data_IF_580776155695
#
_entry.id   IF_580776155695
#
_cell.length_a   1.000
_cell.length_b   1.000
_cell.length_c   1.000
_cell.angle_alpha   90.00
_cell.angle_beta   90.00
_cell.angle_gamma   90.00
#
_symmetry.space_group_name_H-M   'P 1'
#
loop_
_entity.id
_entity.type
_entity.pdbx_description
1 polymer ?
#
# COMPACT_ATOMS: atom_id res chain seq x y z
N UNK A 1 -21.21 12.90 25.84
CA UNK A 1 -19.88 11.96 26.04
C UNK A 1 -20.08 11.74 24.41
N UNK A 2 -18.63 12.17 24.04
CA UNK A 2 -18.91 12.48 22.16
C UNK A 2 -18.57 11.33 21.67
N UNK A 3 -18.83 10.78 21.18
CA UNK A 3 -18.90 9.29 20.16
C UNK A 3 -17.89 10.37 19.05
N UNK A 4 -16.86 9.35 19.25
CA UNK A 4 -15.77 9.79 18.35
C UNK A 4 -16.33 9.38 16.50
N UNK A 5 -17.60 9.65 15.86
CA UNK A 5 -17.75 9.35 14.40
C UNK A 5 -17.14 9.22 14.01
N UNK A 6 -16.60 8.47 13.15
CA UNK A 6 -16.05 8.09 11.78
C UNK A 6 -17.00 8.63 10.71
N UNK A 7 -16.84 10.02 10.42
CA UNK A 7 -17.57 10.79 9.59
C UNK A 7 -18.07 9.87 8.18
N UNK A 8 -17.29 8.73 7.39
CA UNK A 8 -17.55 8.28 6.23
C UNK A 8 -18.56 7.32 6.57
N UNK A 9 -19.06 7.13 7.62
CA UNK A 9 -20.63 6.31 7.75
C UNK A 9 -21.99 6.77 8.66
N UNK A 10 -21.47 8.14 8.61
CA UNK A 10 -22.83 9.17 9.53
C UNK A 10 -23.81 8.51 8.88
N UNK A 11 -24.12 8.04 7.34
CA UNK A 11 -25.38 7.54 7.08
C UNK A 11 -25.52 6.18 7.51
N UNK A 12 -24.94 5.07 8.47
CA UNK A 12 -25.06 4.17 8.52
C UNK A 12 -25.01 3.85 10.35
N UNK A 13 -26.12 3.37 10.92
CA UNK A 13 -26.16 3.01 12.28
C UNK A 13 -24.86 2.43 12.63
N UNK A 14 -24.58 3.32 13.85
CA UNK A 14 -22.92 2.61 14.65
C UNK A 14 -22.79 1.18 14.88
N UNK A 15 -23.90 0.65 15.38
CA UNK A 15 -24.31 -0.71 15.13
C UNK A 15 -24.03 -1.95 13.75
N UNK A 16 -24.32 -0.95 13.29
CA UNK A 16 -23.74 -1.98 11.64
C UNK A 16 -22.48 -1.49 10.86
N UNK A 17 -21.78 -0.24 11.37
CA UNK A 17 -20.80 -0.05 10.60
C UNK A 17 -19.89 -0.81 10.48
N UNK A 18 -19.54 -1.95 11.56
CA UNK A 18 -18.26 -3.17 11.31
C UNK A 18 -18.89 -4.07 10.30
N UNK A 19 -20.33 -4.48 10.48
CA UNK A 19 -20.48 -5.19 9.55
C UNK A 19 -20.52 -5.29 8.44
N UNK A 20 -20.98 -3.45 7.96
CA UNK A 20 -20.89 -2.91 6.28
C UNK A 20 -19.09 -2.65 5.81
N UNK A 21 -18.26 -2.53 6.63
CA UNK A 21 -16.68 -2.58 6.37
C UNK A 21 -17.02 -4.32 6.27
N UNK A 22 -16.92 -5.14 7.09
CA UNK A 22 -16.42 -6.64 6.49
C UNK A 22 -17.51 -6.94 5.48
N UNK A 23 -18.44 -6.77 5.26
CA UNK A 23 -19.26 -6.86 3.94
C UNK A 23 -18.18 -6.25 2.87
N UNK A 24 -17.80 -4.97 2.71
CA UNK A 24 -16.98 -4.64 1.60
C UNK A 24 -15.73 -5.05 1.23
N UNK A 25 -15.12 -5.85 2.51
CA UNK A 25 -13.94 -6.19 2.29
C UNK A 25 -14.25 -7.85 1.87
N UNK A 26 -15.16 -8.24 2.23
CA UNK A 26 -15.18 -9.55 1.67
C UNK A 26 -15.54 -9.60 0.12
N UNK A 27 -16.14 -8.53 -0.13
CA UNK A 27 -16.60 -8.32 -1.56
C UNK A 27 -15.24 -7.82 -2.70
N UNK A 28 -14.47 -7.17 -2.06
CA UNK A 28 -13.07 -6.69 -2.39
C UNK A 28 -12.07 -7.59 -2.01
N UNK A 29 -12.24 -8.69 -1.57
CA UNK A 29 -11.26 -9.78 -1.68
C UNK A 29 -11.88 -10.81 -2.60
N UNK A 30 -13.29 -10.94 -2.68
CA UNK A 30 -13.57 -12.14 -3.29
C UNK A 30 -13.05 -11.81 -4.98
N UNK A 31 -13.64 -10.25 -5.47
CA UNK A 31 -13.36 -9.90 -6.57
C UNK A 31 -11.47 -10.09 -6.85
N UNK A 32 -11.00 -9.65 -6.03
CA UNK A 32 -9.25 -10.09 -5.80
C UNK A 32 -9.10 -11.11 -6.02
N UNK A 33 -9.45 -12.29 -5.54
CA UNK A 33 -9.01 -13.84 -5.77
C UNK A 33 -9.71 -14.04 -7.19
N UNK A 34 -10.88 -13.72 -7.50
CA UNK A 34 -11.26 -13.85 -8.89
C UNK A 34 -10.27 -13.58 -10.28
N UNK A 35 -10.03 -12.55 -10.06
CA UNK A 35 -8.84 -11.76 -10.78
C UNK A 35 -7.23 -12.55 -10.36
N UNK A 36 -6.74 -12.80 -9.84
CA UNK A 36 -5.36 -13.37 -9.16
C UNK A 36 -5.74 -14.83 -9.70
N UNK A 37 -6.77 -16.07 -9.19
CA UNK A 37 -6.36 -16.97 -9.26
C UNK A 37 -6.03 -17.76 -10.95
N UNK A 38 -6.73 -16.64 -11.95
CA UNK A 38 -6.40 -17.38 -13.32
C UNK A 38 -4.89 -17.15 -13.22
N UNK A 39 -4.23 -15.86 -13.21
CA UNK A 39 -2.69 -15.71 -12.93
C UNK A 39 -1.92 -16.58 -12.53
N UNK A 40 -2.36 -16.68 -11.14
CA UNK A 40 -1.73 -17.90 -10.41
C UNK A 40 -1.45 -18.81 -11.15
N UNK A 41 -2.55 -19.57 -11.25
CA UNK A 41 -2.81 -20.84 -12.51
C UNK A 41 -1.21 -20.85 -13.13
N UNK A 42 -1.45 -19.43 -13.96
CA UNK A 42 -0.40 -19.58 -15.52
C UNK A 42 1.06 -19.49 -15.03
N UNK A 43 1.55 -18.54 -13.60
CA UNK A 43 2.64 -18.96 -12.98
C UNK A 43 2.90 -20.54 -12.39
N UNK A 44 1.60 -20.90 -12.12
CA UNK A 44 1.69 -22.35 -11.51
C UNK A 44 2.38 -23.18 -12.81
N UNK A 45 2.00 -22.57 -13.94
CA UNK A 45 2.85 -23.94 -14.70
C UNK A 45 3.84 -23.35 -15.79
N UNK A 46 4.20 -22.36 -15.04
CA UNK A 46 5.79 -22.03 -14.97
C UNK A 46 6.83 -23.28 -14.71
N UNK A 47 7.77 -23.69 -15.53
CA UNK A 47 8.94 -24.69 -14.93
C UNK A 47 9.38 -24.39 -13.45
N UNK A 48 9.61 -25.58 -12.66
CA UNK A 48 9.52 -25.47 -11.17
C UNK A 48 11.59 -25.21 -10.98
N UNK A 49 11.16 -24.19 -10.49
CA UNK A 49 12.72 -24.02 -10.55
C UNK A 49 13.01 -24.26 -8.93
N UNK A 50 14.39 -24.66 -8.53
CA UNK A 50 14.81 -25.08 -7.27
C UNK A 50 14.84 -23.41 -6.51
N UNK A 51 13.59 -23.65 -5.20
CA UNK A 51 13.38 -22.55 -4.54
C UNK A 51 14.54 -22.52 -3.40
N UNK A 52 15.15 -23.55 -3.06
CA UNK A 52 15.47 -23.79 -1.63
C UNK A 52 17.49 -23.34 -2.03
N UNK A 53 17.84 -23.49 -2.84
CA UNK A 53 18.71 -22.94 -3.63
C UNK A 53 19.24 -21.66 -2.45
N UNK A 54 20.51 -21.30 -2.13
CA UNK A 54 20.96 -19.98 -0.96
C UNK A 54 19.49 -19.40 -0.83
N UNK A 55 19.28 -19.78 -0.05
CA UNK A 55 17.99 -18.90 0.35
C UNK A 55 17.79 -17.16 1.33
N UNK A 56 19.05 -17.31 1.74
CA UNK A 56 19.57 -15.88 2.57
C UNK A 56 20.22 -15.19 1.37
N UNK A 57 20.68 -15.52 0.43
CA UNK A 57 21.17 -14.80 -0.34
C UNK A 57 20.02 -14.08 -1.82
N UNK A 58 19.22 -15.11 -1.36
CA UNK A 58 17.90 -14.56 -2.17
C UNK A 58 17.11 -13.73 -1.42
N UNK A 59 16.75 -13.79 -0.29
CA UNK A 59 15.87 -12.80 0.43
C UNK A 59 17.20 -11.46 0.48
N UNK A 60 18.21 -11.50 0.60
CA UNK A 60 18.63 -9.95 1.19
C UNK A 60 19.02 -9.74 -0.74
N UNK A 61 19.14 -10.35 -1.32
CA UNK A 61 18.86 -9.84 -3.00
C UNK A 61 16.99 -9.32 -3.08
N UNK A 62 16.20 -10.29 -2.86
CA UNK A 62 14.88 -9.98 -3.08
C UNK A 62 14.80 -8.33 -2.18
N UNK A 63 14.99 -7.69 -1.08
CA UNK A 63 14.96 -7.26 0.14
C UNK A 63 15.86 -5.91 -0.72
N UNK A 64 16.56 -5.82 -1.43
CA UNK A 64 17.51 -4.91 -1.90
C UNK A 64 16.74 -4.76 -2.87
N UNK A 65 16.42 -5.59 -3.82
CA UNK A 65 15.30 -5.07 -5.17
C UNK A 65 13.97 -4.47 -4.85
N UNK A 66 13.21 -4.85 -3.95
CA UNK A 66 12.04 -4.81 -3.47
C UNK A 66 11.72 -3.01 -2.80
N UNK A 67 12.84 -3.21 -1.75
CA UNK A 67 12.99 -1.82 -0.64
C UNK A 67 13.61 -0.63 -1.23
N UNK A 68 15.02 -1.57 -1.25
CA UNK A 68 16.08 -0.56 -2.31
C UNK A 68 15.93 -0.37 -3.08
N UNK A 69 14.78 -0.51 -3.94
CA UNK A 69 14.87 -0.35 -5.57
C UNK A 69 15.96 0.06 -6.43
N UNK A 70 17.07 -0.95 -6.11
CA UNK A 70 17.94 -0.63 -6.70
C UNK A 70 18.17 -0.95 -8.15
N UNK A 71 17.27 -1.73 -9.13
CA UNK A 71 17.21 -1.69 -10.49
C UNK A 71 15.97 -0.83 -11.03
N UNK A 72 15.29 -0.07 -9.95
CA UNK A 72 14.89 1.21 -10.68
C UNK A 72 15.80 2.54 -10.87
N UNK A 73 16.04 2.47 -9.63
CA UNK A 73 17.19 3.70 -9.46
C UNK A 73 18.49 3.97 -10.39
N UNK A 74 18.27 2.66 -11.42
CA UNK A 74 19.35 2.77 -12.72
C UNK A 74 18.94 3.70 -13.46
N UNK A 75 17.26 4.15 -13.50
CA UNK A 75 17.13 4.91 -14.44
C UNK A 75 16.62 6.56 -13.18
N UNK A 76 17.26 7.04 -12.83
CA UNK A 76 17.09 8.51 -12.19
C UNK A 76 16.03 9.03 -12.29
N UNK A 77 15.74 9.63 -13.33
CA UNK A 77 14.11 10.12 -13.35
C UNK A 77 13.17 9.60 -13.10
N UNK A 78 12.94 8.44 -13.19
CA UNK A 78 12.07 7.73 -12.94
C UNK A 78 12.35 7.21 -11.97
N UNK A 79 13.35 6.57 -11.36
CA UNK A 79 13.77 5.86 -10.33
C UNK A 79 13.12 6.17 -9.02
N UNK A 80 13.66 7.69 -8.80
CA UNK A 80 13.58 8.61 -7.76
C UNK A 80 11.95 8.42 -7.05
N UNK A 81 11.59 8.83 -8.53
CA UNK A 81 9.82 9.00 -8.02
C UNK A 81 9.42 8.19 -7.79
N UNK A 82 9.90 6.37 -8.13
CA UNK A 82 9.08 5.79 -7.61
C UNK A 82 9.33 5.07 -6.46
N UNK A 83 10.49 5.55 -5.92
CA UNK A 83 11.30 5.59 -4.60
C UNK A 83 10.07 6.05 -3.52
N UNK A 84 9.64 7.71 -3.76
CA UNK A 84 9.02 8.62 -3.32
C UNK A 84 7.96 7.87 -2.78
N UNK A 85 6.83 7.45 -4.02
CA UNK A 85 5.85 6.80 -3.95
C UNK A 85 5.78 5.53 -3.29
N UNK A 86 6.36 4.42 -3.52
CA UNK A 86 6.75 3.48 -2.38
C UNK A 86 7.23 3.96 -1.54
N UNK A 87 8.03 4.30 -0.84
CA UNK A 87 8.47 4.49 0.86
C UNK A 87 7.30 5.64 1.44
N UNK A 88 6.69 6.37 0.56
CA UNK A 88 5.50 7.36 1.28
C UNK A 88 4.26 6.01 1.41
N UNK A 89 3.79 5.48 0.78
CA UNK A 89 2.86 4.52 0.53
C UNK A 89 3.49 3.52 1.81
N UNK A 90 4.43 3.10 1.63
CA UNK A 90 4.50 2.14 2.93
C UNK A 90 4.08 2.92 4.51
N UNK A 91 4.38 4.15 4.74
CA UNK A 91 4.30 4.79 5.53
C UNK A 91 2.54 4.90 6.25
N UNK A 92 2.07 5.42 5.05
CA UNK A 92 0.49 5.38 4.98
C UNK A 92 -0.29 4.58 4.68
N UNK A 93 0.39 3.13 4.58
CA UNK A 93 -0.36 1.62 5.16
C UNK A 93 -0.48 1.55 6.32
N UNK A 94 0.69 1.58 7.15
CA UNK A 94 0.19 2.14 8.76
C UNK A 94 -1.05 2.14 9.06
N UNK A 95 -0.94 3.64 8.53
CA UNK A 95 -2.27 4.05 9.15
C UNK A 95 -3.41 4.01 8.83
N UNK A 96 -3.29 3.32 6.88
CA UNK A 96 -4.71 3.27 6.84
C UNK A 96 -4.59 1.46 7.38
N UNK A 97 -3.64 0.52 7.39
CA UNK A 97 -4.18 -0.67 8.49
C UNK A 97 -4.75 0.16 9.87
N UNK A 98 -4.19 0.69 10.87
CA UNK A 98 -5.15 1.03 12.14
C UNK A 98 -6.62 1.60 11.86
N UNK A 99 -6.77 2.29 10.47
CA UNK A 99 -8.29 2.95 10.51
C UNK A 99 -8.98 1.68 10.22
N UNK A 100 -8.72 0.94 9.23
CA UNK A 100 -9.57 -0.71 9.30
C UNK A 100 -9.29 -1.23 10.61
N UNK A 101 -8.24 -1.48 11.59
CA UNK A 101 -8.76 -1.89 12.84
C UNK A 101 -9.66 -1.51 13.93
N UNK A 102 -9.79 -0.03 14.19
CA UNK A 102 -10.34 0.65 14.38
C UNK A 102 -11.85 0.31 14.26
N UNK A 103 -11.92 0.30 12.75
CA UNK A 103 -13.20 0.27 12.24
C UNK A 103 -13.91 -1.51 12.75
N UNK A 104 -13.59 -2.14 12.33
CA UNK A 104 -14.00 -3.92 12.36
C UNK A 104 -14.00 -3.65 13.97
N UNK A 105 -13.02 -3.01 15.13
CA UNK A 105 -13.54 -3.76 16.34
C UNK A 105 -13.74 -1.91 16.87
N UNK A 106 -14.47 -1.61 17.03
CA UNK A 106 -14.80 -0.20 17.89
C UNK A 106 -14.65 -0.26 19.12
N UNK A 107 -15.03 -1.49 20.22
CA UNK A 107 -14.83 -1.30 21.51
C UNK A 107 -13.14 -1.85 22.14
N UNK A 108 -12.41 -2.00 20.85
CA UNK A 108 -11.09 -2.22 21.67
C UNK A 108 -10.88 -0.95 21.59
N UNK A 109 -10.56 -0.49 22.57
CA UNK A 109 -9.98 1.20 22.41
C UNK A 109 -8.23 1.05 21.81
N UNK A 110 -8.40 0.94 20.71
CA UNK A 110 -6.88 0.65 19.85
C UNK A 110 -6.00 1.34 20.90
N UNK A 111 -4.85 1.33 20.90
CA UNK A 111 -3.84 1.99 22.08
C UNK A 111 -2.79 2.17 20.90
N UNK A 112 -3.09 2.02 19.56
CA UNK A 112 -1.90 2.24 18.91
C UNK A 112 -1.35 3.77 18.55
N UNK A 113 -2.03 4.69 19.68
CA UNK A 113 -1.85 5.47 20.30
C UNK A 113 -0.26 5.26 20.84
N UNK A 114 0.59 4.88 20.54
CA UNK A 114 2.11 4.62 21.08
C UNK A 114 1.63 5.93 22.22
N UNK A 115 2.74 5.10 22.98
CA UNK A 115 3.09 5.81 24.41
C UNK A 115 3.60 7.30 23.83
N UNK A 116 2.97 7.89 24.82
CA UNK A 116 2.82 9.66 24.67
C UNK A 116 4.26 10.08 23.99
N UNK A 117 5.08 9.74 24.09
CA UNK A 117 6.65 10.24 23.43
C UNK A 117 6.67 10.46 21.75
N UNK A 118 5.99 9.36 21.32
CA UNK A 118 6.10 8.88 19.87
C UNK A 118 5.56 9.35 18.76
N UNK A 119 4.03 9.60 19.76
CA UNK A 119 2.88 10.23 18.11
C UNK A 119 3.43 11.79 17.77
N UNK A 120 3.93 12.45 18.24
CA UNK A 120 4.47 13.75 17.55
C UNK A 120 5.34 13.43 16.28
N UNK A 121 6.54 12.32 16.44
CA UNK A 121 7.29 12.24 15.82
C UNK A 121 6.97 11.75 14.35
N UNK A 122 5.62 10.76 14.22
CA UNK A 122 4.92 9.86 13.93
C UNK A 122 4.05 10.77 12.67
N UNK A 123 3.67 11.69 13.71
CA UNK A 123 2.37 12.38 12.80
C UNK A 123 2.82 13.54 11.99
N UNK A 124 4.13 13.88 11.97
CA UNK A 124 5.35 14.88 11.37
C UNK A 124 5.66 13.69 10.12
N UNK A 125 6.05 12.75 10.47
CA UNK A 125 6.65 11.85 9.56
C UNK A 125 5.61 11.05 8.24
N UNK A 126 4.27 11.06 9.31
CA UNK A 126 3.16 11.14 8.31
C UNK A 126 2.65 11.97 7.22
N UNK A 127 3.15 13.38 7.68
CA UNK A 127 2.41 14.03 7.05
C UNK A 127 3.22 14.84 5.98
N UNK A 128 4.83 14.50 6.09
CA UNK A 128 5.87 14.80 5.09
C UNK A 128 6.08 13.75 4.48
N UNK A 129 5.08 12.46 4.56
CA UNK A 129 5.17 11.28 3.66
C UNK A 129 3.86 11.96 2.84
N UNK A 130 2.43 12.12 3.57
CA UNK A 130 1.49 12.55 2.55
C UNK A 130 1.89 13.44 1.58
N UNK A 131 3.01 14.67 1.74
CA UNK A 131 3.48 15.17 0.69
C UNK A 131 4.25 14.93 0.04
N UNK A 132 5.12 13.75 0.19
CA UNK A 132 5.93 13.37 -0.60
C UNK A 132 4.90 12.49 -1.70
N UNK A 133 4.24 11.85 -1.59
CA UNK A 133 3.76 10.94 -2.53
C UNK A 133 2.91 11.49 -2.92
N UNK A 134 1.92 12.60 -2.67
CA UNK A 134 1.03 13.74 -3.57
C UNK A 134 2.18 14.33 -4.90
N UNK A 135 3.52 14.91 -4.32
CA UNK A 135 4.24 15.35 -5.51
C UNK A 135 4.89 13.92 -6.44
N UNK A 136 5.22 13.28 -5.64
CA UNK A 136 5.62 11.86 -6.75
C UNK A 136 4.27 11.81 -7.47
N UNK A 137 3.11 11.44 -7.22
CA UNK A 137 2.28 11.08 -8.02
C UNK A 137 1.77 12.22 -8.95
N UNK A 138 1.91 13.05 -8.64
CA UNK A 138 1.72 14.44 -9.59
C UNK A 138 2.87 14.62 -11.02
N UNK A 139 4.08 14.25 -10.09
CA UNK A 139 5.10 14.17 -11.30
C UNK A 139 4.63 12.66 -12.11
N UNK A 140 4.21 11.81 -11.76
CA UNK A 140 4.04 10.66 -12.43
C UNK A 140 3.00 11.06 -13.31
N UNK A 141 1.69 10.92 -12.76
CA UNK A 141 0.63 11.95 -13.83
C UNK A 141 1.07 12.68 -14.45
N UNK A 142 1.71 14.18 -14.77
CA UNK A 142 2.64 14.53 -15.38
C UNK A 142 3.00 14.06 -16.63
N UNK A 143 4.08 12.96 -15.97
CA UNK A 143 5.23 12.13 -16.98
C UNK A 143 4.00 11.01 -17.92
N UNK A 144 3.08 10.79 -17.34
CA UNK A 144 1.99 10.13 -18.08
C UNK A 144 1.44 10.84 -18.85
N UNK A 145 1.23 11.59 -19.02
CA UNK A 145 0.02 12.79 -19.28
C UNK A 145 0.41 13.85 -20.48
N UNK A 146 1.61 14.10 -20.17
CA UNK A 146 2.53 15.54 -20.79
C UNK A 146 3.96 14.54 -21.23
N UNK A 147 4.13 13.94 -20.86
CA UNK A 147 5.69 13.53 -21.12
C UNK A 147 5.70 12.51 -22.25
N UNK A 148 4.76 11.40 -21.90
CA UNK A 148 4.52 10.40 -23.09
C UNK A 148 5.43 9.37 -23.35
N UNK A 149 6.45 9.01 -22.50
CA UNK A 149 7.30 8.40 -22.85
C UNK A 149 7.24 6.91 -23.61
N UNK A 150 8.30 7.10 -25.28
CA UNK A 150 8.62 6.16 -26.31
C UNK A 150 8.72 4.92 -25.66
N UNK A 151 8.57 4.16 -24.60
CA UNK A 151 8.63 2.87 -24.31
C UNK A 151 7.62 2.17 -23.75
N UNK A 152 6.22 2.90 -23.95
CA UNK A 152 5.14 2.60 -23.85
C UNK A 152 4.10 2.62 -24.91
N UNK A 153 4.56 2.46 -25.94
CA UNK A 153 3.94 2.18 -27.40
C UNK A 153 3.61 0.51 -27.06
N UNK A 154 1.98 0.00 -27.55
CA UNK A 154 1.71 -1.33 -27.10
C UNK A 154 2.82 -2.51 -28.43
N UNK A 155 3.14 -2.89 -27.84
CA UNK A 155 3.67 -4.23 -28.75
C UNK A 155 2.60 -4.68 -29.00
N UNK A 156 2.52 -4.15 -30.41
CA UNK A 156 1.72 -5.04 -31.54
C UNK A 156 1.92 -6.40 -31.85
#
# INVERSE_FOLDING_TARGET
MDQHINRAFEWVPSNLQPWTLIFLILVSLTAFALEVLPKLQLLRKAGKENRTDQLLKRIFTTLNIAFGQTKLLQEPKSGWMHAMIFWGFLILLARAGEFFFIGLFPDIKSHFSFTAPFIIPYLWLKDGAVLMVTLGVLYALYRRLVIKPHRLTLST
#
